data_IF_169825117065
#
_entry.id   IF_169825117065
#
_cell.length_a   1.000
_cell.length_b   1.000
_cell.length_c   1.000
_cell.angle_alpha   90.00
_cell.angle_beta   90.00
_cell.angle_gamma   90.00
#
_symmetry.space_group_name_H-M   'P 1'
#
loop_
_entity.id
_entity.type
_entity.pdbx_description
1 polymer ?
#
# COMPACT_ATOMS: atom_id res chain seq x y z
N UNK A 1 9.73 -15.72 -7.01
CA UNK A 1 8.25 -15.80 -6.58
C UNK A 1 9.03 -14.31 -5.68
N UNK A 2 7.60 -13.41 -5.59
CA UNK A 2 7.77 -12.70 -4.69
C UNK A 2 7.18 -11.88 -3.72
N UNK A 3 7.35 -11.47 -2.76
CA UNK A 3 7.16 -11.40 -1.28
C UNK A 3 6.39 -10.17 -0.72
N UNK A 4 5.55 -10.32 -0.28
CA UNK A 4 4.19 -9.67 0.11
C UNK A 4 5.61 -8.54 1.29
N UNK A 5 5.57 -7.56 1.56
CA UNK A 5 6.00 -6.07 2.50
C UNK A 5 4.90 -6.65 3.91
N UNK A 6 3.95 -7.31 3.94
CA UNK A 6 2.86 -7.08 4.70
C UNK A 6 2.40 -7.83 5.73
N UNK A 7 2.01 -9.24 4.67
CA UNK A 7 1.91 -10.44 5.22
C UNK A 7 2.79 -11.18 5.22
N UNK A 8 3.82 -11.21 4.48
CA UNK A 8 5.33 -12.32 4.34
C UNK A 8 4.98 -13.13 3.41
N UNK A 9 3.56 -13.49 2.96
CA UNK A 9 3.33 -14.56 1.80
C UNK A 9 3.48 -13.99 0.79
N UNK A 10 4.41 -15.32 -0.14
CA UNK A 10 4.64 -15.20 -1.75
C UNK A 10 3.56 -15.55 -2.67
N UNK A 11 4.15 -14.31 -3.38
CA UNK A 11 2.81 -14.67 -4.47
C UNK A 11 3.42 -14.24 -5.67
N UNK A 12 2.89 -14.24 -6.90
CA UNK A 12 3.45 -14.47 -8.08
C UNK A 12 3.24 -12.80 -8.66
N UNK A 13 2.37 -11.92 -7.91
CA UNK A 13 2.45 -10.62 -8.19
C UNK A 13 2.60 -10.24 -7.29
N UNK A 14 3.72 -8.51 -6.82
CA UNK A 14 3.07 -7.69 -5.67
C UNK A 14 3.20 -6.30 -6.40
N UNK A 15 2.13 -5.45 -6.15
CA UNK A 15 2.25 -4.10 -6.74
C UNK A 15 3.01 -2.50 -5.50
N UNK A 16 2.98 -2.13 -5.60
CA UNK A 16 4.27 -0.90 -5.67
C UNK A 16 2.51 -0.03 -4.38
N UNK A 17 2.99 0.47 -3.09
CA UNK A 17 2.21 0.80 -2.46
C UNK A 17 2.86 2.04 -1.74
N UNK A 18 2.50 2.80 -1.61
CA UNK A 18 2.68 4.18 -0.95
C UNK A 18 1.99 3.97 0.37
N UNK A 19 2.59 4.16 1.69
CA UNK A 19 2.12 4.22 2.61
C UNK A 19 1.82 5.62 3.57
N UNK A 20 2.22 6.24 2.84
CA UNK A 20 2.50 7.93 3.61
C UNK A 20 0.85 8.53 2.97
N UNK A 21 0.10 9.36 3.67
CA UNK A 21 -0.85 9.42 3.76
C UNK A 21 -0.55 11.39 3.31
N UNK A 22 1.06 11.65 3.66
CA UNK A 22 1.94 12.91 3.04
C UNK A 22 2.29 12.75 2.62
N UNK A 23 2.25 12.01 1.60
CA UNK A 23 3.48 11.56 0.37
C UNK A 23 3.89 12.39 -0.13
N UNK A 24 4.57 13.24 0.31
CA UNK A 24 5.93 14.26 0.05
C UNK A 24 7.07 13.68 -1.14
N UNK A 25 6.29 13.96 -2.35
CA UNK A 25 7.76 13.18 -3.18
C UNK A 25 8.53 14.21 -3.43
N UNK A 26 8.77 15.60 -3.03
CA UNK A 26 10.00 16.51 -3.37
C UNK A 26 10.87 16.42 -1.82
N UNK A 27 10.21 16.31 -0.54
CA UNK A 27 10.87 16.60 0.60
C UNK A 27 11.38 14.76 1.33
N UNK A 28 10.30 13.98 0.95
CA UNK A 28 11.14 12.79 2.22
C UNK A 28 11.02 11.24 0.77
N UNK A 29 12.18 10.88 1.44
CA UNK A 29 12.45 9.59 0.51
C UNK A 29 11.64 8.40 1.50
N UNK A 30 10.66 8.61 0.58
CA UNK A 30 9.72 7.14 1.18
C UNK A 30 10.15 5.97 0.81
N UNK A 31 10.57 4.68 1.60
CA UNK A 31 10.45 3.92 1.47
C UNK A 31 9.85 2.83 0.89
N UNK A 32 10.05 2.27 -0.31
CA UNK A 32 9.67 1.60 -1.34
C UNK A 32 8.72 -0.13 -0.77
N UNK A 33 7.80 -0.12 -0.41
CA UNK A 33 6.78 -1.76 0.16
C UNK A 33 5.67 -1.57 -0.90
N UNK A 34 5.74 -3.40 -1.01
CA UNK A 34 5.03 -4.30 -2.36
C UNK A 34 4.33 -5.01 -1.26
N UNK A 35 2.88 -4.81 -1.52
CA UNK A 35 2.01 -5.80 -1.28
C UNK A 35 1.22 -6.52 -2.02
N UNK A 36 0.80 -7.53 -1.86
CA UNK A 36 -0.19 -8.72 -2.88
C UNK A 36 -0.94 -7.95 -2.71
N UNK A 37 -1.44 -8.30 -3.77
CA UNK A 37 -3.27 -8.78 -4.37
C UNK A 37 -3.78 -7.56 -2.87
N UNK A 38 -4.44 -9.22 -2.04
CA UNK A 38 -5.17 -9.28 -1.19
C UNK A 38 -4.98 -7.68 0.09
N UNK A 39 -3.65 -7.41 0.04
CA UNK A 39 -3.03 -6.54 0.99
C UNK A 39 -3.35 -5.09 0.54
N UNK A 40 -2.79 -5.17 -0.93
CA UNK A 40 -3.99 -4.14 -1.66
C UNK A 40 -4.84 -3.41 -1.71
N UNK A 41 -5.50 -4.25 -1.90
CA UNK A 41 -7.68 -4.13 -1.73
C UNK A 41 -7.78 -3.84 -0.83
N UNK A 42 -6.94 -4.44 0.54
CA UNK A 42 -7.27 -4.33 2.21
C UNK A 42 -7.35 -2.75 2.21
N UNK A 43 -6.02 -2.74 1.67
CA UNK A 43 -5.15 -0.53 2.03
C UNK A 43 -6.05 0.17 1.22
N UNK A 44 -6.52 -0.08 0.21
CA UNK A 44 -7.10 0.55 -1.27
C UNK A 44 -8.76 0.81 -0.63
N UNK A 45 -9.35 -0.42 0.42
CA UNK A 45 -11.00 -0.09 0.51
C UNK A 45 -10.39 0.79 2.31
N UNK A 46 -9.75 0.74 2.64
CA UNK A 46 -9.41 1.83 3.71
C UNK A 46 -8.81 3.06 3.56
N UNK A 47 -8.35 3.05 2.31
CA UNK A 47 -8.02 4.82 2.06
C UNK A 47 -9.98 5.30 1.67
N UNK A 48 -10.79 3.97 0.95
CA UNK A 48 -11.75 4.88 0.49
C UNK A 48 -12.94 5.55 1.63
N UNK A 49 -12.42 4.27 2.34
CA UNK A 49 -13.15 4.44 3.91
C UNK A 49 -13.29 5.60 4.47
N UNK A 50 -11.84 5.80 4.71
CA UNK A 50 -11.53 7.58 5.16
C UNK A 50 -12.24 8.71 4.34
N UNK A 51 -12.03 8.45 2.98
CA UNK A 51 -12.55 9.71 2.09
C UNK A 51 -13.97 9.60 2.44
N UNK A 52 -14.57 8.58 2.32
CA UNK A 52 -16.04 8.39 2.63
C UNK A 52 -16.56 9.42 4.13
N UNK A 53 -15.78 9.19 4.91
CA UNK A 53 -16.14 9.56 6.29
C UNK A 53 -15.37 10.74 6.54
N UNK A 54 -14.34 11.14 5.91
CA UNK A 54 -14.09 12.73 5.96
C UNK A 54 -15.00 13.98 5.04
N UNK A 55 -16.24 13.47 4.46
CA UNK A 55 -17.70 14.10 3.68
C UNK A 55 -18.50 14.22 4.60
#
# INVERSE_FOLDING_TARGET
MLKCDFCGRESDNVVRVALDQDYDRLTVKHEKRYACHDCSLKKEQERQARLKAGK
#
